data_IF_398479409905
#
_entry.id   IF_398479409905
#
_cell.length_a   1.000
_cell.length_b   1.000
_cell.length_c   1.000
_cell.angle_alpha   90.00
_cell.angle_beta   90.00
_cell.angle_gamma   90.00
#
_symmetry.space_group_name_H-M   'P 1'
#
loop_
_entity.id
_entity.type
_entity.pdbx_description
1 polymer ?
#
# COMPACT_ATOMS: atom_id res chain seq x y z
N UNK A 1 20.71 -0.25 18.85
CA UNK A 1 20.24 0.08 17.29
C UNK A 1 19.30 -0.90 17.50
N UNK A 2 17.62 -0.08 16.55
CA UNK A 2 16.53 -0.85 17.17
C UNK A 2 16.36 -1.43 15.59
N UNK A 3 16.13 -3.17 15.67
CA UNK A 3 16.62 -4.04 14.70
C UNK A 3 15.09 -3.58 13.83
N UNK A 4 15.20 -4.40 12.20
CA UNK A 4 14.32 -4.47 11.67
C UNK A 4 13.33 -5.11 12.16
N UNK A 5 13.27 -6.14 12.29
CA UNK A 5 12.33 -7.18 13.30
C UNK A 5 11.45 -6.73 14.58
N UNK A 6 12.50 -5.49 15.25
CA UNK A 6 12.00 -5.41 16.25
C UNK A 6 10.88 -3.96 15.74
N UNK A 7 10.48 -3.10 14.77
CA UNK A 7 10.12 -2.36 14.19
C UNK A 7 8.91 -3.12 13.44
N UNK A 8 9.12 -4.18 12.72
CA UNK A 8 8.32 -4.80 12.29
C UNK A 8 7.29 -5.52 13.09
N UNK A 9 7.33 -5.96 14.45
CA UNK A 9 6.75 -6.30 15.99
C UNK A 9 6.16 -4.99 16.43
N UNK A 10 6.65 -3.75 16.33
CA UNK A 10 6.00 -2.55 16.75
C UNK A 10 5.14 -2.22 15.89
N UNK A 11 4.77 -2.42 14.61
CA UNK A 11 3.65 -1.99 13.08
C UNK A 11 3.00 -3.15 13.40
N UNK A 12 3.46 -3.82 13.68
CA UNK A 12 1.97 -5.18 13.85
C UNK A 12 1.19 -5.31 14.70
N UNK A 13 1.55 -5.01 16.01
CA UNK A 13 1.04 -4.63 17.46
C UNK A 13 0.32 -3.03 17.17
N UNK A 14 0.56 -2.10 16.52
CA UNK A 14 -0.12 -0.92 16.71
C UNK A 14 -1.00 -1.18 15.77
N UNK A 15 -1.28 -1.97 14.70
CA UNK A 15 -1.96 -2.35 13.73
C UNK A 15 -3.56 -3.11 13.97
N UNK A 16 -2.80 -3.91 15.09
CA UNK A 16 -3.44 -4.41 16.24
C UNK A 16 -4.57 -3.97 17.06
N UNK A 17 -3.40 -2.94 17.29
CA UNK A 17 -4.63 -1.68 18.58
C UNK A 17 -5.34 -0.85 17.94
N UNK A 18 -5.03 -0.36 16.55
CA UNK A 18 -5.49 0.54 15.76
C UNK A 18 -7.52 0.08 15.38
N UNK A 19 -8.70 1.05 15.37
CA UNK A 19 -9.54 0.19 14.93
C UNK A 19 -9.99 0.27 13.64
N UNK A 20 -10.55 -0.23 13.23
CA UNK A 20 -10.95 -1.19 11.86
C UNK A 20 -11.11 -0.04 11.08
N UNK A 21 -11.47 1.24 11.28
CA UNK A 21 -11.67 2.89 9.93
C UNK A 21 -9.55 3.45 10.14
N UNK A 22 -9.28 2.95 11.27
CA UNK A 22 -7.97 3.83 11.12
C UNK A 22 -6.75 2.62 10.21
N UNK A 23 -7.07 1.25 10.60
CA UNK A 23 -6.70 0.22 9.96
C UNK A 23 -7.04 0.11 8.22
N UNK A 24 -8.08 0.47 7.61
CA UNK A 24 -8.06 1.00 6.31
C UNK A 24 -7.18 2.31 5.58
N UNK A 25 -7.96 3.18 6.39
CA UNK A 25 -6.63 4.27 5.89
C UNK A 25 -5.39 4.02 5.89
N UNK A 26 -4.55 3.19 6.44
CA UNK A 26 -3.54 3.17 6.45
C UNK A 26 -3.28 2.34 5.61
N UNK A 27 -3.91 0.87 5.02
CA UNK A 27 -3.81 -0.25 3.68
C UNK A 27 -4.04 0.65 2.65
N UNK A 28 -4.90 1.80 2.50
CA UNK A 28 -4.89 2.79 1.42
C UNK A 28 -4.24 3.59 1.40
N UNK A 29 -3.96 4.37 2.10
CA UNK A 29 -2.15 4.68 2.14
C UNK A 29 -0.97 3.88 1.34
N UNK A 30 -0.46 2.72 2.38
CA UNK A 30 0.44 1.95 1.36
C UNK A 30 0.19 1.58 -0.02
N UNK A 31 -1.32 0.89 0.07
CA UNK A 31 -1.66 0.78 -1.70
C UNK A 31 -1.39 2.24 -2.48
N UNK A 32 -1.54 3.54 -2.16
CA UNK A 32 -1.50 4.38 -2.96
C UNK A 32 0.17 4.83 -3.26
N UNK A 33 0.83 4.53 -2.35
CA UNK A 33 2.28 4.74 -2.56
C UNK A 33 2.81 3.59 -3.72
N UNK A 34 2.79 2.23 -3.27
CA UNK A 34 3.05 1.03 -4.00
C UNK A 34 2.46 1.24 -6.13
N UNK A 35 0.89 1.99 -5.62
CA UNK A 35 0.84 2.43 -6.82
C UNK A 35 1.51 3.40 -7.83
N UNK A 36 1.62 4.11 -7.02
CA UNK A 36 2.32 5.82 -7.52
C UNK A 36 4.01 5.09 -7.84
N UNK A 37 4.49 4.59 -7.02
CA UNK A 37 5.85 3.90 -7.50
C UNK A 37 5.86 2.79 -9.10
N UNK A 38 4.45 2.07 -8.64
CA UNK A 38 4.40 1.86 -10.60
C UNK A 38 3.95 2.66 -11.62
N UNK A 39 3.50 3.52 -11.38
CA UNK A 39 3.06 4.47 -12.04
C UNK A 39 4.45 5.57 -12.52
N UNK A 40 5.39 4.99 -11.81
CA UNK A 40 6.61 6.06 -12.15
C UNK A 40 7.61 5.34 -12.59
N UNK A 41 7.47 4.02 -12.95
CA UNK A 41 8.08 3.20 -13.67
C UNK A 41 8.07 3.46 -15.22
N UNK A 42 9.29 2.89 -15.88
CA UNK A 42 9.08 3.38 -17.13
C UNK A 42 8.20 2.50 -17.93
N UNK A 43 7.26 2.78 -18.90
CA UNK A 43 6.09 2.29 -19.44
C UNK A 43 6.17 0.51 -19.67
N UNK A 44 7.98 0.28 -20.20
CA UNK A 44 7.72 -1.41 -20.29
C UNK A 44 7.90 -2.26 -19.11
N UNK A 45 8.48 -1.64 -17.76
CA UNK A 45 8.12 -1.97 -16.36
C UNK A 45 6.77 -2.02 -15.80
N UNK A 46 5.95 -1.37 -16.67
CA UNK A 46 4.71 -0.84 -15.96
C UNK A 46 3.89 -2.39 -15.66
N UNK A 47 2.86 -2.46 -14.98
CA UNK A 47 2.15 -3.91 -14.87
C UNK A 47 0.95 -3.35 -15.15
N UNK A 48 0.47 -3.26 -16.44
CA UNK A 48 -0.80 -2.78 -16.69
C UNK A 48 -1.88 -3.29 -16.11
N UNK A 49 -2.16 -4.73 -15.52
CA UNK A 49 -2.75 -4.91 -14.25
C UNK A 49 -3.06 -4.49 -12.88
N UNK A 50 -1.77 -4.02 -12.31
CA UNK A 50 -1.59 -2.99 -11.65
C UNK A 50 -2.02 -1.82 -11.46
N UNK A 51 -2.34 -0.43 -12.39
CA UNK A 51 -2.39 -0.12 -13.17
C UNK A 51 -3.81 0.43 -13.57
N UNK A 52 -5.24 -0.35 -13.75
CA UNK A 52 -6.14 -0.98 -14.36
C UNK A 52 -6.74 -0.71 -12.67
N UNK A 53 -6.06 -1.13 -11.51
CA UNK A 53 -6.88 -1.06 -10.12
C UNK A 53 -6.61 0.50 -9.97
N UNK A 54 -6.17 1.36 -10.59
CA UNK A 54 -6.12 2.78 -10.01
C UNK A 54 -7.36 3.40 -9.81
N UNK A 55 -9.02 2.66 -10.63
CA UNK A 55 -10.29 3.50 -10.13
C UNK A 55 -10.90 3.13 -8.81
N UNK A 56 -10.38 1.51 -8.64
CA UNK A 56 -10.76 0.93 -7.31
C UNK A 56 -10.07 1.18 -5.97
N UNK A 57 -8.37 1.66 -6.37
CA UNK A 57 -8.19 2.41 -5.16
C UNK A 57 -8.69 3.74 -4.75
N UNK A 58 -9.02 4.62 -6.06
CA UNK A 58 -9.50 5.57 -5.84
C UNK A 58 -10.62 5.69 -4.85
N UNK A 59 -11.35 4.73 -4.99
CA UNK A 59 -12.63 4.25 -4.38
C UNK A 59 -12.24 4.16 -3.32
N UNK A 60 -11.57 3.40 -3.27
CA UNK A 60 -11.15 3.05 -1.62
C UNK A 60 -10.86 4.02 -0.92
N UNK A 61 -10.08 5.25 -1.08
CA UNK A 61 -9.76 6.68 -0.77
C UNK A 61 -11.17 7.35 -0.16
N UNK A 62 -11.68 7.40 -1.39
CA UNK A 62 -13.07 7.72 -0.82
C UNK A 62 -14.02 7.05 0.25
N UNK A 63 -13.75 5.56 0.17
CA UNK A 63 -14.82 5.22 1.14
C UNK A 63 -14.12 5.14 2.76
N UNK A 64 -12.87 5.03 2.76
CA UNK A 64 -11.93 5.34 3.89
C UNK A 64 -11.81 6.74 4.35
N UNK A 65 -12.55 7.82 3.91
CA UNK A 65 -12.82 8.97 4.49
C UNK A 65 -14.26 9.71 3.99
N UNK A 66 -14.89 8.02 4.16
CA UNK A 66 -16.53 8.44 4.87
C UNK A 66 -17.30 8.48 3.61
N UNK A 67 -16.90 8.63 2.33
CA UNK A 67 -17.59 8.37 1.21
C UNK A 67 -18.37 7.32 1.10
N UNK A 68 -19.72 7.15 1.25
CA UNK A 68 -20.14 5.48 1.18
C UNK A 68 -20.71 5.51 0.06
N UNK A 69 -20.95 6.40 -1.02
CA UNK A 69 -21.19 6.09 -2.47
C UNK A 69 -20.13 5.45 -3.13
N UNK A 70 -18.65 5.47 -2.64
CA UNK A 70 -18.04 4.58 -3.38
C UNK A 70 -17.74 2.74 -3.10
N UNK A 71 -18.94 2.43 -2.09
CA UNK A 71 -18.85 1.05 -2.19
C UNK A 71 -19.29 -0.05 -3.28
N UNK A 72 -19.86 0.60 -4.07
CA UNK A 72 -20.80 -0.09 -5.37
C UNK A 72 -18.92 -0.42 -6.22
N UNK A 73 -18.61 0.91 -6.54
CA UNK A 73 -17.11 1.17 -7.25
C UNK A 73 -16.30 0.18 -6.59
N UNK A 74 -16.13 -0.01 -5.39
CA UNK A 74 -14.76 -1.17 -5.05
C UNK A 74 -15.67 -2.93 -5.14
N UNK A 75 -16.95 -2.32 -4.86
CA UNK A 75 -17.22 -4.13 -4.99
C UNK A 75 -17.08 -5.02 -6.50
N UNK A 76 -17.48 -3.49 -7.24
CA UNK A 76 -17.16 -3.96 -9.22
C UNK A 76 -15.82 -4.03 -9.35
N UNK A 77 -15.23 -3.48 -8.62
CA UNK A 77 -13.43 -3.58 -9.03
C UNK A 77 -12.84 -4.87 -8.64
N UNK A 78 -13.29 -5.53 -7.19
CA UNK A 78 -12.70 -6.88 -7.15
C UNK A 78 -13.62 -7.41 -7.44
N UNK A 79 -14.66 -7.74 -7.64
CA UNK A 79 -15.80 -8.57 -8.83
C UNK A 79 -14.89 -8.97 -9.79
N UNK A 80 -14.74 -7.67 -10.59
CA UNK A 80 -14.19 -7.94 -12.22
C UNK A 80 -12.43 -8.47 -12.26
N UNK A 81 -11.85 -8.60 -10.26
CA UNK A 81 -10.78 -9.12 -10.16
C UNK A 81 -10.95 -10.24 -10.00
N UNK A 82 -11.74 -10.74 -9.34
CA UNK A 82 -12.09 -13.03 -8.79
C UNK A 82 -12.71 -13.29 -10.45
N UNK A 83 -13.29 -12.27 -11.32
CA UNK A 83 -13.68 -13.17 -12.84
C UNK A 83 -13.04 -13.21 -13.49
N UNK A 84 -11.37 -12.33 -13.18
CA UNK A 84 -11.02 -12.04 -14.48
C UNK A 84 -9.73 -13.41 -14.41
N UNK A 85 -8.75 -13.43 -15.39
CA UNK A 85 -7.84 -14.41 -15.59
C UNK A 85 -6.88 -14.19 -14.89
N UNK A 86 -6.55 -13.29 -14.27
CA UNK A 86 -5.68 -13.22 -13.23
C UNK A 86 -5.92 -13.46 -11.93
N UNK A 87 -7.01 -13.97 -11.79
CA UNK A 87 -7.43 -14.68 -10.36
C UNK A 87 -7.44 -16.06 -10.65
N UNK A 88 -7.45 -16.64 -11.93
CA UNK A 88 -7.92 -17.92 -12.32
C UNK A 88 -6.72 -18.86 -13.61
N UNK A 89 -5.80 -18.53 -14.16
CA UNK A 89 -5.80 -18.61 -15.35
C UNK A 89 -3.86 -19.54 -15.07
N UNK A 90 -3.13 -18.38 -14.46
CA UNK A 90 -1.87 -19.37 -14.12
C UNK A 90 -1.65 -19.11 -13.05
N UNK A 91 -2.17 -18.91 -11.47
CA UNK A 91 -1.99 -18.38 -10.55
C UNK A 91 -1.34 -17.39 -10.04
N UNK A 92 -0.31 -17.00 -9.45
CA UNK A 92 1.05 -16.27 -8.90
C UNK A 92 1.35 -15.27 -9.93
N UNK A 93 1.60 -16.41 -11.03
CA UNK A 93 2.74 -16.06 -11.88
C UNK A 93 2.43 -15.37 -13.23
N UNK A 94 0.98 -15.56 -13.54
CA UNK A 94 0.85 -14.71 -15.13
C UNK A 94 1.63 -13.62 -15.52
N UNK A 95 1.34 -13.05 -16.65
CA UNK A 95 1.90 -11.70 -17.18
C UNK A 95 1.50 -10.62 -16.68
N UNK A 96 0.56 -10.69 -16.00
CA UNK A 96 -0.18 -9.45 -15.25
C UNK A 96 -0.19 -9.24 -13.71
N UNK A 97 0.58 -10.03 -13.08
CA UNK A 97 1.30 -10.38 -11.66
C UNK A 97 0.06 -9.31 -10.77
N UNK A 98 -0.93 -10.21 -10.60
CA UNK A 98 -1.76 -9.83 -9.51
C UNK A 98 -1.51 -9.87 -8.01
N UNK A 99 -0.21 -10.63 -7.63
CA UNK A 99 0.79 -10.53 -6.48
C UNK A 99 1.49 -9.32 -6.62
N UNK A 100 2.18 -9.18 -7.76
CA UNK A 100 2.84 -7.37 -7.56
C UNK A 100 2.50 -6.68 -6.43
N UNK A 101 3.37 -6.06 -5.61
CA UNK A 101 2.95 -5.51 -4.47
C UNK A 101 1.89 -4.45 -4.75
N UNK A 102 1.87 -3.09 -5.93
CA UNK A 102 0.68 -2.26 -5.74
C UNK A 102 -0.86 -3.15 -5.89
N UNK A 103 -0.52 -4.42 -6.85
CA UNK A 103 -1.92 -5.07 -7.49
C UNK A 103 -2.53 -5.57 -5.64
N UNK A 104 -2.09 -6.16 -5.51
CA UNK A 104 -2.41 -7.16 -3.68
C UNK A 104 -2.52 -5.93 -3.02
N UNK A 105 -1.76 -4.99 -2.65
CA UNK A 105 -2.01 -4.19 -1.62
C UNK A 105 -3.38 -3.40 -1.78
N UNK A 106 -3.40 -3.40 -3.27
CA UNK A 106 -5.31 -2.90 -3.44
C UNK A 106 -6.11 -3.64 -3.43
N UNK A 107 -6.11 -4.90 -4.09
CA UNK A 107 -7.18 -6.12 -3.68
C UNK A 107 -6.77 -6.31 -2.30
N UNK A 108 -5.98 -6.98 -1.33
CA UNK A 108 -6.45 -7.19 -0.21
C UNK A 108 -6.95 -5.88 0.98
N UNK A 109 -6.43 -4.83 0.62
CA UNK A 109 -7.47 -3.23 0.95
C UNK A 109 -8.87 -3.15 1.08
N UNK A 110 -8.98 -3.68 -0.71
CA UNK A 110 -10.54 -3.82 -1.24
C UNK A 110 -11.16 -5.12 -0.02
N UNK A 111 -10.32 -6.03 -0.05
CA UNK A 111 -10.81 -7.31 0.71
C UNK A 111 -11.43 -6.88 2.56
N UNK A 112 -10.41 -6.36 3.08
CA UNK A 112 -10.45 -5.96 4.47
C UNK A 112 -11.29 -4.48 4.64
N UNK A 113 -11.37 -3.67 3.68
CA UNK A 113 -12.51 -3.01 3.62
C UNK A 113 -14.10 -3.23 3.58
N UNK A 114 -14.42 -4.14 2.18
CA UNK A 114 -16.14 -5.15 2.63
C UNK A 114 -15.65 -5.68 3.81
N UNK A 115 -14.81 -6.71 4.09
CA UNK A 115 -15.43 -7.53 4.73
C UNK A 115 -14.74 -7.36 6.63
N UNK A 116 -14.36 -6.56 6.54
CA UNK A 116 -14.20 -5.87 7.78
C UNK A 116 -12.81 -6.73 8.44
N UNK A 117 -11.86 -8.17 8.00
CA UNK A 117 -10.82 -8.01 7.76
C UNK A 117 -9.71 -7.70 8.31
N UNK A 118 -8.75 -8.16 9.83
CA UNK A 118 -7.88 -7.12 10.24
C UNK A 118 -6.47 -8.20 9.53
N UNK A 119 -6.59 -9.56 8.60
CA UNK A 119 -5.40 -10.05 8.17
C UNK A 119 -4.61 -9.55 7.32
N UNK A 120 -6.47 -9.54 5.87
CA UNK A 120 -5.21 -8.55 4.84
C UNK A 120 -4.45 -7.30 5.16
N UNK A 121 -4.47 -6.58 5.95
CA UNK A 121 -4.02 -5.31 6.28
C UNK A 121 -2.61 -5.58 6.84
N UNK A 122 -2.43 -6.81 7.44
CA UNK A 122 -0.55 -6.84 7.80
C UNK A 122 -0.48 -7.79 6.20
N UNK A 123 -1.18 -8.25 5.35
CA UNK A 123 -0.44 -8.30 4.29
C UNK A 123 0.28 -7.14 3.38
N UNK A 124 -0.67 -5.97 3.43
CA UNK A 124 -0.39 -5.05 2.97
C UNK A 124 0.43 -4.14 2.95
N UNK A 125 0.84 -4.63 4.77
CA UNK A 125 2.06 -3.78 5.10
C UNK A 125 3.09 -4.67 5.01
N UNK A 126 2.98 -5.95 4.64
CA UNK A 126 4.10 -6.97 4.41
C UNK A 126 5.01 -6.38 2.85
N UNK A 127 3.81 -5.95 1.62
CA UNK A 127 4.06 -5.63 0.68
C UNK A 127 4.74 -4.40 0.16
N UNK A 128 4.75 -4.03 1.09
CA UNK A 128 5.10 -2.46 1.17
C UNK A 128 6.89 -2.66 1.48
N UNK A 129 7.04 -3.57 2.62
CA UNK A 129 8.45 -4.36 2.67
C UNK A 129 9.55 -4.62 1.88
N UNK A 130 8.14 -5.90 1.41
CA UNK A 130 8.73 -6.84 0.19
C UNK A 130 8.91 -5.54 -1.09
N UNK A 131 8.54 -4.76 -1.36
CA UNK A 131 8.98 -3.79 -3.00
C UNK A 131 10.14 -2.78 -2.28
N UNK A 132 10.12 -2.69 -0.89
CA UNK A 132 11.03 -1.78 -0.57
C UNK A 132 12.83 -2.76 -0.54
N UNK A 133 12.54 -3.94 0.15
CA UNK A 133 13.63 -4.64 -0.25
C UNK A 133 14.16 -5.05 -2.33
N UNK A 134 13.01 -5.42 -2.57
CA UNK A 134 12.86 -5.26 -4.17
C UNK A 134 13.95 -4.08 -4.82
N UNK A 135 13.37 -2.56 -4.42
CA UNK A 135 14.22 -1.69 -4.79
C UNK A 135 15.40 -1.34 -4.32
N UNK A 136 15.81 -2.16 -3.21
CA UNK A 136 17.22 -2.02 -2.35
C UNK A 136 18.03 -3.05 -3.80
N UNK A 137 17.57 -4.17 -4.04
CA UNK A 137 18.27 -5.18 -4.86
C UNK A 137 17.85 -5.32 -6.18
N UNK A 138 17.22 -4.07 -6.84
CA UNK A 138 16.48 -3.78 -8.76
C UNK A 138 18.32 -2.66 -9.15
N UNK A 139 18.52 -1.92 -8.16
CA UNK A 139 20.19 -1.22 -8.34
C UNK A 139 21.33 -2.02 -8.27
N UNK A 140 21.10 -3.04 -8.18
CA UNK A 140 22.25 -4.10 -8.21
C UNK A 140 22.36 -4.67 -9.71
N UNK A 141 21.66 -4.83 -10.44
CA UNK A 141 21.19 -5.62 -11.64
C UNK A 141 21.38 -4.59 -12.75
N UNK A 142 22.89 -5.05 -13.60
CA UNK A 142 23.13 -4.15 -14.35
C UNK A 142 22.20 -5.13 -15.94
N UNK A 143 21.77 -4.14 -17.19
CA UNK A 143 21.01 -4.93 -18.08
C UNK A 143 21.60 -5.88 -19.06
N UNK A 144 22.89 -6.11 -18.68
CA UNK A 144 23.80 -7.06 -19.40
C UNK A 144 24.06 -8.64 -18.36
N UNK A 145 23.43 -8.63 -17.22
CA UNK A 145 23.04 -9.73 -16.46
C UNK A 145 24.60 -9.76 -16.05
N UNK A 146 25.72 -9.16 -16.22
CA UNK A 146 26.98 -8.67 -15.93
C UNK A 146 26.95 -8.32 -14.31
N UNK A 147 27.63 -8.73 -13.22
CA UNK A 147 27.49 -8.20 -11.54
C UNK A 147 28.31 -7.16 -12.10
N UNK A 148 28.32 -5.99 -11.76
CA UNK A 148 29.32 -4.79 -11.95
C UNK A 148 30.83 -5.14 -11.28
N UNK A 149 32.08 -5.37 -12.49
CA UNK A 149 33.02 -5.42 -11.43
C UNK A 149 33.85 -4.22 -10.92
N UNK A 150 33.19 -3.20 -10.95
CA UNK A 150 33.59 -1.91 -9.97
C UNK A 150 32.73 -1.92 -8.45
N UNK A 151 33.40 -2.26 -7.67
CA UNK A 151 32.16 -1.97 -6.19
C UNK A 151 32.22 -0.52 -6.08
N UNK A 152 31.45 -0.09 -6.98
CA UNK A 152 30.95 1.67 -6.72
C UNK A 152 29.95 1.04 -5.65
N UNK A 153 29.91 1.54 -4.12
CA UNK A 153 29.62 1.65 -3.34
C UNK A 153 28.19 2.23 -2.92
N UNK A 154 27.24 2.41 -4.09
CA UNK A 154 26.12 3.34 -4.10
C UNK A 154 24.69 2.55 -4.21
N UNK A 155 24.94 1.11 -3.76
CA UNK A 155 24.14 0.15 -3.38
C UNK A 155 23.47 0.68 -1.92
N UNK A 156 22.45 1.29 -1.96
CA UNK A 156 21.52 1.38 -0.62
C UNK A 156 20.96 0.29 -0.01
N UNK A 157 21.97 -0.02 1.43
CA UNK A 157 21.62 -1.34 2.14
C UNK A 157 19.94 -2.13 2.23
N UNK A 158 19.91 -2.83 1.58
CA UNK A 158 18.75 -3.67 2.00
C UNK A 158 18.11 -3.10 3.26
N UNK A 159 18.68 -4.04 3.81
CA UNK A 159 18.32 -3.64 5.56
C UNK A 159 18.11 -1.89 6.00
N UNK A 160 18.61 -0.97 5.36
CA UNK A 160 18.09 0.43 5.59
C UNK A 160 16.91 1.14 4.74
N UNK A 161 16.85 0.19 4.14
CA UNK A 161 15.46 0.57 3.20
C UNK A 161 13.88 -0.14 3.51
N UNK A 162 14.36 -1.41 4.12
CA UNK A 162 13.91 -1.93 5.37
C UNK A 162 13.12 -1.31 6.46
N UNK A 163 14.42 -0.90 7.34
CA UNK A 163 14.35 -0.45 8.07
C UNK A 163 13.66 1.44 7.92
N UNK A 164 13.79 1.89 6.78
CA UNK A 164 12.95 3.08 6.66
C UNK A 164 11.82 2.88 6.03
N UNK A 165 11.17 2.24 5.65
CA UNK A 165 9.88 1.35 4.83
C UNK A 165 9.25 1.40 6.32
N UNK A 166 9.70 0.92 7.46
CA UNK A 166 8.84 0.17 8.51
C UNK A 166 8.77 1.65 9.67
N UNK A 167 9.82 2.29 9.94
CA UNK A 167 10.23 3.58 10.14
C UNK A 167 8.97 4.77 9.62
N UNK A 168 8.47 4.70 8.26
CA UNK A 168 7.13 5.18 7.95
C UNK A 168 5.92 4.48 7.79
N UNK A 169 6.06 3.22 8.31
CA UNK A 169 4.96 2.82 8.55
C UNK A 169 4.21 3.21 9.86
N UNK A 170 5.35 3.14 10.93
CA UNK A 170 5.05 3.84 12.31
C UNK A 170 4.60 5.13 11.97
N UNK A 171 5.25 6.46 11.19
CA UNK A 171 4.82 7.44 11.16
C UNK A 171 3.64 7.73 10.66
N UNK A 172 3.22 7.04 9.98
CA UNK A 172 1.57 6.89 9.36
C UNK A 172 0.50 6.15 10.26
N UNK A 173 0.98 4.98 10.69
CA UNK A 173 0.27 4.83 12.08
C UNK A 173 0.04 6.05 12.86
N UNK A 174 0.99 7.15 13.28
CA UNK A 174 0.69 7.51 14.48
C UNK A 174 -0.09 9.49 13.67
N UNK A 175 0.42 9.54 12.11
CA UNK A 175 -0.64 10.66 11.85
C UNK A 175 -1.86 9.97 11.95
N UNK A 176 -2.39 8.78 11.49
CA UNK A 176 -3.56 8.21 11.76
C UNK A 176 -4.19 8.55 12.57
N UNK A 177 -3.60 8.25 14.06
CA UNK A 177 -3.96 8.36 15.30
C UNK A 177 -4.29 9.65 16.01
N UNK A 178 -3.41 10.76 15.04
CA UNK A 178 -3.98 12.04 15.66
C UNK A 178 -5.68 12.04 15.07
N UNK A 179 -6.07 11.58 14.21
CA UNK A 179 -7.10 11.40 13.25
C UNK A 179 -8.58 10.63 14.46
N UNK A 180 -8.11 9.60 14.74
CA UNK A 180 -8.85 8.53 15.90
C UNK A 180 -9.90 8.92 15.85
N UNK A 181 -10.50 10.42 15.96
CA UNK A 181 -11.34 11.04 17.20
C UNK A 181 -12.26 11.16 15.58
N UNK A 182 -12.48 11.80 14.76
CA UNK A 182 -12.86 12.15 12.87
C UNK A 182 -13.05 10.78 12.49
N UNK A 183 -12.00 9.48 12.66
CA UNK A 183 -11.85 8.55 11.87
C UNK A 183 -12.75 7.13 12.89
N UNK A 184 -13.42 7.62 13.85
CA UNK A 184 -14.19 6.39 14.64
C UNK A 184 -15.70 6.52 14.07
N UNK A 185 -16.46 5.90 13.18
CA UNK A 185 -17.92 6.14 12.24
C UNK A 185 -17.25 6.17 10.81
N UNK A 186 -16.14 6.75 10.38
CA UNK A 186 -15.60 6.81 8.61
C UNK A 186 -16.61 5.75 8.21
N UNK A 187 -16.55 4.40 8.39
CA UNK A 187 -17.46 3.50 7.83
C UNK A 187 -19.33 3.69 7.45
N UNK A 188 -19.36 4.47 8.46
CA UNK A 188 -21.07 4.65 8.79
C UNK A 188 -21.07 5.83 7.62
N UNK A 189 -20.47 7.02 7.24
CA UNK A 189 -20.58 7.95 6.62
C UNK A 189 -20.09 9.16 7.51
N UNK A 190 -19.27 9.93 6.72
CA UNK A 190 -18.64 11.22 7.24
C UNK A 190 -19.46 12.51 6.89
N UNK A 191 -19.62 13.22 7.20
CA UNK A 191 -19.85 15.13 6.49
C UNK A 191 -19.29 15.34 5.33
N UNK A 192 -19.19 16.26 5.16
CA UNK A 192 -18.74 16.78 3.66
C UNK A 192 -17.37 17.63 3.91
N UNK A 193 -17.51 18.30 5.39
CA UNK A 193 -16.54 19.15 5.43
C UNK A 193 -15.33 18.11 6.28
N UNK A 194 -16.00 17.17 7.65
CA UNK A 194 -14.88 16.18 7.50
C UNK A 194 -14.33 15.45 6.65
N UNK A 195 -14.56 15.08 5.75
CA UNK A 195 -14.32 14.14 4.81
C UNK A 195 -12.88 15.44 4.16
N UNK A 196 -13.19 16.58 3.47
CA UNK A 196 -12.67 16.94 2.90
C UNK A 196 -11.38 18.01 3.92
N UNK A 197 -11.48 17.87 5.18
CA UNK A 197 -10.62 17.69 6.63
C UNK A 197 -9.33 16.94 6.27
N UNK A 198 -9.69 15.83 5.96
CA UNK A 198 -9.05 14.50 6.40
C UNK A 198 -8.49 14.55 5.26
N UNK A 199 -8.95 14.14 3.76
CA UNK A 199 -8.34 14.43 2.74
C UNK A 199 -7.21 15.05 2.58
N UNK A 200 -7.29 16.07 2.82
CA UNK A 200 -6.02 17.10 3.28
C UNK A 200 -4.70 16.54 4.34
N UNK A 201 -5.21 16.15 5.14
CA UNK A 201 -4.54 15.81 6.20
C UNK A 201 -4.00 14.18 6.36
N UNK A 202 -4.49 13.55 5.63
CA UNK A 202 -4.26 11.83 5.53
C UNK A 202 -3.76 11.18 4.10
N UNK A 203 -4.54 11.64 3.47
CA UNK A 203 -4.57 11.33 1.42
C UNK A 203 -3.57 11.97 0.53
N UNK A 204 -2.86 13.18 1.64
CA UNK A 204 -1.71 13.89 1.05
C UNK A 204 -0.49 13.18 1.19
N UNK A 205 -0.23 13.31 2.61
CA UNK A 205 0.86 12.67 3.13
C UNK A 205 0.95 11.27 3.05
N UNK A 206 0.07 10.77 3.10
CA UNK A 206 0.07 9.53 2.96
C UNK A 206 0.70 8.62 1.37
N UNK A 207 0.44 9.43 0.84
CA UNK A 207 0.60 8.80 -1.00
C UNK A 207 1.63 9.27 -1.39
N UNK A 208 2.58 10.18 -0.12
CA UNK A 208 3.75 10.59 -0.88
C UNK A 208 4.75 9.18 -1.37
N UNK A 209 5.68 9.44 -2.78
CA UNK A 209 6.58 8.14 -2.66
C UNK A 209 8.21 7.91 -1.94
N UNK A 210 8.69 9.62 -1.61
CA UNK A 210 9.47 9.92 -0.66
C UNK A 210 10.63 10.86 -1.50
N UNK A 211 11.04 11.62 -0.06
CA UNK A 211 12.25 12.22 0.46
C UNK A 211 12.44 13.50 1.35
N UNK A 212 11.68 13.18 2.77
CA UNK A 212 12.19 14.15 3.59
C UNK A 212 13.09 13.80 4.72
N UNK A 213 14.33 13.75 4.11
CA UNK A 213 15.90 13.97 4.94
C UNK A 213 16.03 14.92 3.83
#
# INVERSE_FOLDING_TARGET
MTTWQELQAEVADRLAAASPDERVVFAVGVAERLMRAQEALPAHEQAEYALGLRPTLNALWEAALGNMSAFGEIKHGLGEHLLSEYCHNDGQAGPGDADGPAAAAVLHTAVAYLFGAGDPIQVVSSRAVEAAHERANAGERLPTGERSPTGDSNAVDPDEMLIAELHRQVRDLTLIGQHSGSLRHARLGLDIDTSARLHRALRIPLSTVGTDV
#
